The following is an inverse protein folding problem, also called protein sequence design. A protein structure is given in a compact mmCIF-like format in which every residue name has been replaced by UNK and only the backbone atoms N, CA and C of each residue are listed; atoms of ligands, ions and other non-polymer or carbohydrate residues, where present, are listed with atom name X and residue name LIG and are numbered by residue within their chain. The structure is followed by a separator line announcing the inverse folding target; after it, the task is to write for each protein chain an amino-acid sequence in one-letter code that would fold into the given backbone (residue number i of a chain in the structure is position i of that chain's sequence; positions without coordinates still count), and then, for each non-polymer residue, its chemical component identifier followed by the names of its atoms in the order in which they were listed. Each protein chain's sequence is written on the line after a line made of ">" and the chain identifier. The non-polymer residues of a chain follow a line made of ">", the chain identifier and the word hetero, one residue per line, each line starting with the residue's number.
data_IF_874975061493
#
_entry.id   IF_874975061493
#
_cell.length_a   1.000
_cell.length_b   1.000
_cell.length_c   1.000
_cell.angle_alpha   90.00
_cell.angle_beta   90.00
_cell.angle_gamma   90.00
#
_symmetry.space_group_name_H-M   'P 1'
#
loop_
_entity.id
_entity.type
_entity.pdbx_description
1 polymer ?
#
# COMPACT_ATOMS: atom_id res chain seq x y z
N UNK A 1 0.27 7.57 -20.20
CA UNK A 1 -0.42 7.15 -21.30
C UNK A 1 -1.71 7.17 -20.98
N UNK A 2 -2.34 7.61 -19.59
CA UNK A 2 -3.99 7.83 -19.43
C UNK A 2 -4.29 9.30 -19.55
N UNK A 3 -3.52 10.13 -19.17
CA UNK A 3 -3.37 11.75 -19.71
C UNK A 3 -3.55 12.66 -20.72
N UNK A 4 -3.05 11.28 -21.92
CA UNK A 4 -3.11 11.92 -23.25
C UNK A 4 -5.32 12.01 -23.54
N UNK A 5 -5.55 11.11 -22.84
CA UNK A 5 -7.64 10.98 -23.05
C UNK A 5 -8.16 12.42 -21.87
N UNK A 6 -7.39 12.56 -21.19
CA UNK A 6 -8.15 13.90 -20.66
C UNK A 6 -9.34 13.36 -19.72
N UNK A 7 -10.65 14.62 -20.48
CA UNK A 7 -11.76 14.24 -19.85
C UNK A 7 -12.67 13.65 -20.37
N UNK A 8 -12.17 12.70 -21.70
CA UNK A 8 -12.42 11.28 -22.08
C UNK A 8 -12.64 10.12 -21.16
N UNK A 9 -11.12 10.21 -20.45
CA UNK A 9 -11.03 9.10 -19.34
C UNK A 9 -12.10 9.09 -18.34
N UNK A 10 -12.42 7.97 -18.23
CA UNK A 10 -13.61 7.28 -16.97
C UNK A 10 -12.97 6.81 -16.28
N UNK A 11 -12.99 6.67 -14.83
CA UNK A 11 -12.46 5.95 -13.94
C UNK A 11 -13.55 4.98 -13.22
N UNK A 12 -13.48 3.86 -13.36
CA UNK A 12 -14.11 2.86 -12.90
C UNK A 12 -13.21 2.05 -11.99
N UNK A 13 -13.78 2.15 -10.21
CA UNK A 13 -13.30 1.68 -9.14
C UNK A 13 -13.53 0.31 -9.24
N UNK A 14 -12.59 -0.95 -8.67
CA UNK A 14 -12.61 -2.38 -8.83
C UNK A 14 -12.21 -3.03 -7.31
N UNK A 15 -12.10 -4.12 -7.10
CA UNK A 15 -11.43 -3.86 -5.71
C UNK A 15 -9.95 -4.65 -5.93
N UNK A 16 -9.22 -3.72 -5.10
CA UNK A 16 -7.84 -3.65 -4.97
C UNK A 16 -7.26 -5.00 -4.13
N UNK A 17 -5.82 -5.28 -4.52
CA UNK A 17 -5.04 -6.91 -4.22
C UNK A 17 -5.30 -6.54 -2.58
N UNK A 18 -4.87 -5.80 -1.97
CA UNK A 18 -5.06 -5.49 -0.60
C UNK A 18 -6.53 -6.14 0.23
N UNK A 19 -7.29 -5.78 -0.73
CA UNK A 19 -8.62 -6.29 -0.14
C UNK A 19 -8.98 -7.72 -0.59
N UNK A 20 -8.40 -7.88 -1.72
CA UNK A 20 -8.61 -9.26 -2.08
C UNK A 20 -7.69 -10.43 -0.85
N UNK A 21 -5.91 -9.83 -0.83
CA UNK A 21 -5.24 -10.77 -0.06
C UNK A 21 -6.00 -10.68 1.48
N UNK A 22 -6.65 -9.36 2.08
CA UNK A 22 -6.95 -9.82 3.37
C UNK A 22 -8.11 -10.56 3.53
N UNK A 23 -8.91 -10.83 2.51
CA UNK A 23 -10.12 -11.49 2.58
C UNK A 23 -9.69 -12.86 2.63
N UNK A 24 -8.71 -13.39 1.71
CA UNK A 24 -7.98 -14.69 1.31
C UNK A 24 -7.66 -15.39 2.59
N UNK A 25 -7.07 -14.62 3.55
CA UNK A 25 -6.07 -14.49 4.72
C UNK A 25 -7.35 -14.61 5.83
N UNK A 26 -8.09 -14.14 5.96
CA UNK A 26 -9.30 -13.81 6.71
C UNK A 26 -8.73 -12.73 7.88
N UNK A 27 -8.15 -11.85 7.63
CA UNK A 27 -7.71 -11.08 8.49
C UNK A 27 -8.21 -9.36 7.94
N UNK A 28 -8.66 -8.37 8.79
CA UNK A 28 -8.81 -7.40 8.66
C UNK A 28 -7.61 -6.68 8.68
N UNK A 29 -7.30 -5.39 8.32
CA UNK A 29 -6.11 -4.15 8.08
C UNK A 29 -5.87 -3.01 9.00
N UNK A 30 -7.19 -3.11 9.88
CA UNK A 30 -7.77 -2.52 11.31
C UNK A 30 -8.46 -3.26 11.83
N UNK A 31 -7.75 -3.10 13.38
CA UNK A 31 -8.20 -3.88 14.54
C UNK A 31 -7.96 -3.20 15.82
N UNK A 32 -9.18 -2.75 16.27
CA UNK A 32 -9.13 -1.44 17.35
C UNK A 32 -7.88 -2.15 18.20
N UNK A 33 -6.68 -1.61 18.99
CA UNK A 33 -5.80 -1.59 20.11
C UNK A 33 -4.74 -2.89 19.32
N UNK A 34 -4.80 -2.94 18.68
CA UNK A 34 -3.85 -3.60 17.72
C UNK A 34 -3.28 -3.04 16.59
N UNK A 35 -3.76 -2.34 15.58
CA UNK A 35 -3.57 -1.99 14.43
C UNK A 35 -4.29 -0.59 13.83
N UNK A 36 -4.25 0.54 14.03
CA UNK A 36 -5.33 1.24 13.56
C UNK A 36 -4.55 2.34 12.33
N UNK A 37 -3.90 1.87 11.62
CA UNK A 37 -3.26 2.50 10.50
C UNK A 37 -3.54 1.43 9.20
N UNK A 38 -3.35 1.29 7.44
CA UNK A 38 -3.21 0.56 6.19
C UNK A 38 -2.24 1.69 5.79
N UNK A 39 -1.22 1.11 5.73
CA UNK A 39 0.35 1.66 4.81
C UNK A 39 -0.17 0.72 3.44
N UNK A 40 0.03 1.13 1.91
CA UNK A 40 0.22 0.46 1.24
C UNK A 40 1.21 1.26 0.66
N UNK A 41 1.97 0.67 0.06
CA UNK A 41 4.03 1.32 -0.06
C UNK A 41 4.10 0.57 -1.31
N UNK A 42 5.64 1.31 -2.16
CA UNK A 42 6.11 -0.01 -2.58
C UNK A 42 7.84 0.19 -2.68
N UNK A 43 8.59 -0.90 -2.37
CA UNK A 43 9.28 -0.69 -2.33
C UNK A 43 10.63 0.45 -2.47
N UNK A 44 10.09 1.08 -3.88
CA UNK A 44 10.86 2.17 -4.55
C UNK A 44 10.56 3.29 -3.93
N UNK A 45 9.79 3.43 -2.97
CA UNK A 45 9.80 4.64 -1.87
C UNK A 45 10.06 4.44 -1.27
N UNK A 46 10.59 3.21 -0.86
CA UNK A 46 12.04 2.59 0.68
C UNK A 46 13.58 3.62 -0.25
N UNK A 47 13.73 4.60 0.31
CA UNK A 47 15.28 5.07 -0.13
C UNK A 47 15.83 5.56 -1.11
N UNK A 48 14.80 5.99 -1.67
CA UNK A 48 14.97 6.52 -2.73
C UNK A 48 15.77 8.26 -3.12
N UNK A 49 15.86 8.69 -1.84
CA UNK A 49 16.03 9.99 -1.35
C UNK A 49 16.16 10.41 0.26
N UNK A 50 17.14 11.29 0.38
CA UNK A 50 16.68 11.92 1.55
C UNK A 50 15.83 12.17 2.57
N UNK A 51 14.58 12.25 1.59
CA UNK A 51 13.29 12.55 2.59
C UNK A 51 12.40 11.49 2.28
N UNK A 52 13.46 10.22 1.77
CA UNK A 52 12.08 8.87 1.85
C UNK A 52 12.26 8.28 2.95
N UNK A 53 10.98 7.65 3.10
CA UNK A 53 10.61 7.16 4.39
C UNK A 53 11.59 5.66 4.36
N UNK A 54 11.67 5.16 6.12
CA UNK A 54 12.33 3.92 5.85
C UNK A 54 11.65 2.99 6.37
N UNK A 55 12.23 1.87 5.67
CA UNK A 55 11.36 0.40 6.11
C UNK A 55 10.39 0.80 7.65
N UNK A 56 11.55 0.92 8.86
CA UNK A 56 10.94 1.31 10.05
C UNK A 56 9.74 2.45 10.27
N UNK A 57 9.71 3.70 9.44
CA UNK A 57 8.92 4.56 9.44
C UNK A 57 7.96 3.99 9.04
N UNK A 58 7.71 3.28 7.96
CA UNK A 58 6.09 2.45 7.64
C UNK A 58 5.81 1.70 8.49
N UNK A 59 6.59 0.28 9.24
CA UNK A 59 6.38 -0.68 9.95
C UNK A 59 6.87 0.08 11.57
N UNK A 60 5.79 1.04 11.89
CA UNK A 60 5.99 1.44 13.27
C UNK A 60 4.84 0.96 13.89
N UNK A 61 4.54 0.64 15.18
CA UNK A 61 3.46 0.06 15.91
C UNK A 61 2.01 0.48 15.75
N UNK A 62 1.62 -0.19 15.57
CA UNK A 62 -0.32 0.25 15.23
C UNK A 62 -0.22 0.25 13.58
N UNK A 63 0.55 -0.37 12.51
CA UNK A 63 0.54 0.06 11.14
C UNK A 63 0.38 -1.82 10.72
N UNK A 64 -0.65 -1.93 9.76
CA UNK A 64 -0.51 -3.24 8.84
C UNK A 64 0.05 -2.55 7.89
N UNK A 65 1.38 -2.96 6.79
CA UNK A 65 1.68 -2.36 6.06
C UNK A 65 1.66 -3.62 5.11
N UNK A 66 1.43 -2.93 4.12
CA UNK A 66 0.90 -3.52 2.68
C UNK A 66 2.33 -2.98 1.56
N UNK A 67 3.20 -4.10 1.03
CA UNK A 67 4.20 -4.01 0.40
C UNK A 67 3.73 -4.41 -1.48
N UNK A 68 3.35 -3.36 -2.22
CA UNK A 68 3.53 -3.59 -3.52
C UNK A 68 4.30 -4.12 -4.61
N UNK A 69 4.15 -4.57 -5.15
CA UNK A 69 5.58 -4.77 -6.31
C UNK A 69 6.89 -4.87 -5.53
N UNK A 70 6.17 -5.63 -4.73
CA UNK A 70 7.67 -6.54 -3.96
C UNK A 70 9.06 -7.18 -4.86
N UNK A 71 10.02 -6.53 -5.85
CA UNK A 71 10.72 -6.89 -6.43
C UNK A 71 11.81 -7.04 -6.31
N UNK A 72 12.24 -6.42 -5.08
CA UNK A 72 13.75 -6.18 -4.42
C UNK A 72 13.49 -7.57 -3.35
N UNK A 73 14.11 -8.18 -3.25
CA UNK A 73 14.32 -9.27 -1.41
C UNK A 73 14.47 -8.22 -0.55
N UNK A 74 13.40 -8.20 0.30
CA UNK A 74 13.25 -7.59 1.58
C UNK A 74 14.67 -8.00 2.42
#
# INVERSE_FOLDING_TARGET
>A
IVDALGERAVVVPGVGAANAASALVKKTLDLPGVCNRAVLASPRTLGDGPEAPTMGDLAEPGVTLLIYMNNIPL
#
